data_IF_699214305402
#
_entry.id   IF_699214305402
#
_cell.length_a   1.000
_cell.length_b   1.000
_cell.length_c   1.000
_cell.angle_alpha   90.00
_cell.angle_beta   90.00
_cell.angle_gamma   90.00
#
_symmetry.space_group_name_H-M   'P 1'
#
loop_
_entity.id
_entity.type
_entity.pdbx_description
1 polymer ?
#
# COMPACT_ATOMS: atom_id res chain seq x y z
N UNK A 1 -29.27 25.53 -6.49
CA UNK A 1 -29.36 23.99 -5.92
C UNK A 1 -29.98 23.35 -7.51
N UNK A 2 -28.96 22.45 -7.88
CA UNK A 2 -28.72 22.22 -9.03
C UNK A 2 -29.88 20.23 -9.17
N UNK A 3 -29.63 19.67 -8.02
CA UNK A 3 -30.52 18.72 -7.99
C UNK A 3 -32.17 19.38 -7.71
N UNK A 4 -32.46 19.96 -6.98
CA UNK A 4 -33.55 20.39 -7.12
C UNK A 4 -34.39 21.06 -8.44
N UNK A 5 -33.68 22.00 -8.96
CA UNK A 5 -33.76 22.32 -10.68
C UNK A 5 -34.07 21.33 -11.86
N UNK A 6 -33.06 20.49 -11.30
CA UNK A 6 -32.67 18.67 -12.30
C UNK A 6 -33.91 18.32 -12.24
N UNK A 7 -34.21 17.85 -10.56
CA UNK A 7 -35.71 17.05 -10.68
C UNK A 7 -37.22 17.45 -10.66
N UNK A 8 -37.30 19.21 -10.75
CA UNK A 8 -37.98 19.32 -10.82
C UNK A 8 -39.35 19.68 -9.76
N UNK A 9 -38.84 20.28 -8.61
CA UNK A 9 -38.89 20.42 -7.35
C UNK A 9 -39.87 19.32 -6.51
N UNK A 10 -39.24 18.05 -7.04
CA UNK A 10 -39.78 16.51 -6.43
C UNK A 10 -39.81 16.27 -5.13
N UNK A 11 -38.55 16.83 -4.76
CA UNK A 11 -37.99 16.67 -3.20
C UNK A 11 -38.41 17.89 -2.11
N UNK A 12 -38.98 19.00 -2.30
CA UNK A 12 -39.09 20.13 -1.60
C UNK A 12 -38.03 20.61 -1.11
N UNK A 13 -37.57 20.61 -0.02
CA UNK A 13 -36.90 21.30 0.87
C UNK A 13 -35.40 20.83 0.73
N UNK A 14 -34.47 20.79 -0.30
CA UNK A 14 -33.19 20.44 -0.10
C UNK A 14 -32.21 20.82 0.94
N UNK A 15 -31.72 20.04 1.80
CA UNK A 15 -30.70 20.46 2.41
C UNK A 15 -29.46 21.18 2.25
N UNK A 16 -28.94 22.02 3.29
CA UNK A 16 -28.06 22.76 3.08
C UNK A 16 -26.39 21.90 2.90
N UNK A 17 -25.72 22.15 2.18
CA UNK A 17 -24.66 21.55 1.86
C UNK A 17 -23.67 21.08 3.37
N UNK A 18 -23.68 21.75 4.28
CA UNK A 18 -23.73 21.37 5.42
C UNK A 18 -24.21 20.97 6.54
N UNK A 19 -25.09 20.83 6.22
CA UNK A 19 -26.66 19.56 6.64
C UNK A 19 -26.04 17.80 6.06
N UNK A 20 -25.74 18.30 4.95
CA UNK A 20 -25.14 16.26 3.78
C UNK A 20 -23.99 16.44 4.82
N UNK A 21 -23.63 17.38 4.89
CA UNK A 21 -22.07 17.08 5.25
C UNK A 21 -21.97 16.14 6.76
N UNK A 22 -23.03 17.06 7.83
CA UNK A 22 -22.68 16.36 8.97
C UNK A 22 -23.99 15.51 8.78
N UNK A 23 -24.87 14.97 8.17
CA UNK A 23 -24.98 13.70 8.56
C UNK A 23 -24.40 12.37 7.59
N UNK A 24 -23.32 12.93 6.43
CA UNK A 24 -22.43 12.29 5.87
C UNK A 24 -21.55 11.76 7.05
N UNK A 25 -20.87 12.78 7.80
CA UNK A 25 -20.37 12.32 8.74
C UNK A 25 -20.70 11.54 10.27
N UNK A 26 -22.20 11.37 10.58
CA UNK A 26 -22.76 11.22 11.61
C UNK A 26 -22.85 9.50 11.01
N UNK A 27 -23.46 8.90 9.67
CA UNK A 27 -23.29 7.98 9.13
C UNK A 27 -21.78 6.85 9.02
N UNK A 28 -20.54 7.86 8.59
CA UNK A 28 -19.41 7.10 8.74
C UNK A 28 -19.26 6.76 10.37
N UNK A 29 -19.57 7.44 11.38
CA UNK A 29 -19.69 7.03 12.70
C UNK A 29 -20.30 6.08 13.53
N UNK A 30 -21.78 5.88 12.85
CA UNK A 30 -22.12 4.86 13.19
C UNK A 30 -21.37 3.42 11.65
N UNK A 31 -21.46 3.64 10.72
CA UNK A 31 -20.74 2.36 9.74
C UNK A 31 -19.51 2.12 11.01
N UNK A 32 -18.61 2.89 11.57
CA UNK A 32 -17.18 2.30 12.63
C UNK A 32 -17.52 2.03 13.68
N UNK A 33 -18.97 2.53 14.28
CA UNK A 33 -18.87 1.86 15.40
C UNK A 33 -19.52 0.45 15.60
N UNK A 34 -20.58 0.07 14.60
CA UNK A 34 -20.37 -1.66 13.89
C UNK A 34 -19.43 -2.16 13.25
N UNK A 35 -18.27 -1.86 13.18
CA UNK A 35 -17.37 -2.66 12.37
C UNK A 35 -17.04 -3.43 12.47
N UNK A 36 -16.15 -3.56 14.29
CA UNK A 36 -15.49 -4.59 14.76
C UNK A 36 -16.90 -6.08 14.74
N UNK A 37 -17.87 -5.69 14.69
CA UNK A 37 -19.40 -6.84 14.28
C UNK A 37 -19.50 -7.59 13.52
N UNK A 38 -18.77 -7.15 12.47
CA UNK A 38 -18.69 -8.02 11.08
C UNK A 38 -17.71 -9.15 11.04
N UNK A 39 -17.00 -9.22 11.89
CA UNK A 39 -15.51 -10.20 12.14
C UNK A 39 -16.22 -11.20 13.36
N UNK A 40 -16.82 -10.94 14.55
CA UNK A 40 -17.30 -11.58 15.59
C UNK A 40 -17.31 -12.93 15.45
N UNK A 41 -17.69 -13.65 14.44
CA UNK A 41 -18.05 -14.80 14.07
C UNK A 41 -16.79 -15.56 13.18
N UNK A 42 -16.25 -14.80 12.76
CA UNK A 42 -15.04 -15.09 11.18
C UNK A 42 -14.09 -14.93 11.93
N UNK A 43 -12.86 -15.84 10.61
CA UNK A 43 -11.72 -16.17 10.91
C UNK A 43 -10.93 -14.61 10.34
N UNK A 44 -9.99 -13.93 10.74
CA UNK A 44 -9.97 -12.55 9.97
C UNK A 44 -8.14 -12.07 10.65
N UNK A 45 -8.02 -11.49 10.02
CA UNK A 45 -6.70 -10.61 10.17
C UNK A 45 -7.07 -9.45 9.82
N UNK A 46 -5.56 -8.73 10.54
CA UNK A 46 -5.50 -7.21 10.80
C UNK A 46 -4.24 -6.77 9.81
N UNK A 47 -4.85 -5.35 9.19
CA UNK A 47 -3.75 -4.78 8.28
C UNK A 47 -3.68 -2.92 9.53
N UNK A 48 -1.94 -3.03 9.24
CA UNK A 48 -1.96 -2.02 10.50
C UNK A 48 -0.64 -0.89 9.41
N UNK A 49 -1.25 0.33 9.60
CA UNK A 49 -0.64 1.56 9.22
C UNK A 49 -0.27 2.48 9.43
N UNK A 50 0.76 3.28 9.79
CA UNK A 50 1.45 4.72 10.45
C UNK A 50 1.95 5.19 9.61
N UNK A 51 0.74 6.03 8.54
CA UNK A 51 1.24 6.65 7.63
C UNK A 51 0.97 7.96 7.03
N UNK A 52 0.02 8.59 7.82
CA UNK A 52 -0.36 10.08 7.72
C UNK A 52 -0.27 11.36 8.52
N UNK A 53 0.17 11.80 8.30
CA UNK A 53 0.14 13.12 9.10
C UNK A 53 -0.83 13.78 9.02
N UNK A 54 -2.05 14.38 10.05
CA UNK A 54 -2.76 14.91 10.06
C UNK A 54 -2.41 16.81 10.65
N UNK A 55 -1.98 17.77 10.41
CA UNK A 55 -1.46 18.98 10.99
C UNK A 55 -0.37 18.54 11.98
N UNK A 56 -0.42 18.48 12.82
CA UNK A 56 0.35 18.01 14.06
C UNK A 56 0.62 16.56 14.43
N UNK A 57 -0.41 15.50 13.96
CA UNK A 57 -0.96 14.37 14.37
C UNK A 57 -0.52 13.24 13.33
N UNK A 58 -0.33 12.23 14.09
CA UNK A 58 -0.16 11.11 13.17
C UNK A 58 -1.44 9.99 13.29
N UNK A 59 -1.92 9.71 12.36
CA UNK A 59 -3.30 8.28 11.61
C UNK A 59 -2.41 7.08 11.90
N UNK A 60 -2.93 5.94 12.91
CA UNK A 60 -2.89 4.72 13.06
C UNK A 60 -4.09 4.33 12.11
N UNK A 61 -4.19 3.49 10.86
CA UNK A 61 -5.22 3.12 10.16
C UNK A 61 -5.25 1.46 10.33
N UNK A 62 -6.10 1.05 11.23
CA UNK A 62 -6.22 -0.54 11.54
C UNK A 62 -7.56 -0.98 10.86
N UNK A 63 -7.13 -2.07 9.57
CA UNK A 63 -8.13 -2.23 8.79
C UNK A 63 -8.49 -4.36 9.46
N UNK A 64 -9.53 -4.69 9.69
CA UNK A 64 -9.77 -6.01 8.97
C UNK A 64 -10.27 -6.77 8.34
N UNK A 65 -9.93 -7.81 7.94
CA UNK A 65 -10.37 -8.49 6.25
C UNK A 65 -10.05 -9.94 6.70
N UNK A 66 -10.53 -10.91 5.73
CA UNK A 66 -10.56 -12.45 5.81
C UNK A 66 -9.42 -12.64 5.97
N UNK A 67 -9.02 -13.89 7.48
CA UNK A 67 -7.86 -14.55 7.11
C UNK A 67 -7.33 -15.49 6.09
N UNK A 68 -8.22 -15.74 5.23
CA UNK A 68 -7.81 -16.84 4.27
C UNK A 68 -8.10 -15.71 2.99
N UNK A 69 -7.07 -15.89 2.11
CA UNK A 69 -6.96 -15.50 0.91
C UNK A 69 -7.55 -16.63 -0.31
N UNK A 70 -8.64 -15.41 -0.91
CA UNK A 70 -9.58 -16.25 -2.14
C UNK A 70 -9.44 -16.78 -3.04
N UNK A 71 -7.91 -16.22 -3.24
CA UNK A 71 -7.30 -16.87 -4.55
C UNK A 71 -7.16 -15.54 -5.35
N UNK A 72 -7.48 -14.59 -4.69
CA UNK A 72 -7.51 -12.83 -5.53
C UNK A 72 -6.81 -11.71 -4.67
N UNK A 73 -6.75 -10.93 -5.32
CA UNK A 73 -5.74 -9.74 -4.44
C UNK A 73 -6.53 -9.10 -3.81
N UNK A 74 -6.67 -8.39 -2.45
CA UNK A 74 -7.23 -7.76 -1.88
C UNK A 74 -7.39 -6.88 -2.25
N UNK A 75 -9.09 -5.85 -2.29
CA UNK A 75 -9.53 -4.99 -3.02
C UNK A 75 -9.67 -3.86 -1.87
N UNK A 76 -10.36 -3.27 -2.00
CA UNK A 76 -11.16 -1.91 -0.47
C UNK A 76 -12.73 -2.79 -0.40
N UNK A 77 -12.86 -3.96 -1.57
CA UNK A 77 -14.21 -4.44 -0.82
C UNK A 77 -14.55 -5.56 -0.06
N UNK A 78 -13.12 -6.38 0.42
CA UNK A 78 -12.66 -6.79 1.37
C UNK A 78 -12.06 -7.01 2.75
N UNK A 79 -11.87 -5.28 3.02
CA UNK A 79 -11.44 -4.54 4.17
C UNK A 79 -12.72 -3.86 4.93
N UNK A 80 -12.27 -3.54 5.95
CA UNK A 80 -13.12 -2.67 7.01
C UNK A 80 -12.13 -2.31 8.32
N UNK A 81 -12.46 -1.04 8.02
CA UNK A 81 -12.00 0.25 9.15
C UNK A 81 -12.18 -0.31 10.61
N UNK A 82 -11.60 -1.13 11.28
CA UNK A 82 -12.01 -1.47 12.60
C UNK A 82 -11.71 -0.11 14.02
N UNK A 83 -10.39 -0.09 13.19
CA UNK A 83 -9.71 1.45 14.47
C UNK A 83 -9.00 2.39 13.52
N UNK A 84 -9.33 3.86 13.63
CA UNK A 84 -9.00 5.09 13.38
C UNK A 84 -8.08 5.45 14.60
N UNK A 85 -6.92 5.69 14.87
CA UNK A 85 -6.56 6.21 16.08
C UNK A 85 -5.24 7.20 15.54
N UNK A 86 -5.37 8.03 16.67
CA UNK A 86 -5.03 9.42 16.74
C UNK A 86 -3.88 9.80 17.58
N UNK A 87 -2.33 10.04 17.50
CA UNK A 87 -1.88 10.79 18.34
C UNK A 87 -0.29 11.62 17.62
N UNK A 88 0.11 12.43 18.68
CA UNK A 88 1.14 13.00 17.77
C UNK A 88 2.22 12.24 18.01
N UNK A 89 2.47 11.16 18.57
CA UNK A 89 3.40 9.64 17.77
C UNK A 89 3.20 8.57 18.57
N UNK A 90 3.91 7.55 17.95
CA UNK A 90 3.21 6.29 18.11
C UNK A 90 4.54 4.94 18.14
N UNK A 91 4.67 4.79 19.30
CA UNK A 91 5.48 3.60 20.14
C UNK A 91 4.88 2.00 20.16
N UNK A 92 5.69 1.46 20.25
CA UNK A 92 5.49 -0.25 20.38
C UNK A 92 4.52 -0.43 21.47
N UNK A 93 3.99 -0.05 22.27
CA UNK A 93 3.31 -0.31 23.40
C UNK A 93 1.83 0.56 23.26
N UNK A 94 1.65 1.82 22.39
CA UNK A 94 0.44 2.76 22.37
C UNK A 94 0.03 1.53 20.99
N UNK A 95 0.97 1.10 19.74
CA UNK A 95 0.25 0.31 18.42
C UNK A 95 -0.13 -0.96 19.02
N UNK A 96 0.50 -1.68 20.28
CA UNK A 96 -0.10 -3.06 20.88
C UNK A 96 -1.16 -2.90 21.46
N UNK A 97 -1.60 -1.75 22.31
CA UNK A 97 -2.89 -0.99 22.69
C UNK A 97 -3.80 -1.39 21.95
N UNK A 98 -3.88 -0.54 20.60
CA UNK A 98 -4.40 -0.20 20.01
C UNK A 98 -5.45 -2.11 19.14
N UNK A 99 -4.04 -2.69 18.96
CA UNK A 99 -4.55 -4.20 18.94
C UNK A 99 -5.41 -4.30 19.55
N UNK A 100 -5.02 -4.85 21.04
CA UNK A 100 -5.22 -5.94 21.74
C UNK A 100 -6.83 -4.82 21.86
N UNK A 101 -7.42 -4.00 22.04
CA UNK A 101 -8.90 -3.35 22.40
C UNK A 101 -9.48 -3.47 20.83
N UNK A 102 -8.98 -3.46 19.18
CA UNK A 102 -9.76 -3.94 18.34
C UNK A 102 -10.22 -5.36 18.17
N UNK A 103 -8.59 -6.65 19.01
CA UNK A 103 -9.24 -7.79 19.51
C UNK A 103 -10.41 -8.46 20.40
N UNK A 104 -10.56 -7.29 21.55
CA UNK A 104 -11.27 -7.63 22.62
C UNK A 104 -12.46 -6.72 21.87
N UNK A 105 -12.95 -5.82 20.98
CA UNK A 105 -13.89 -4.90 20.60
C UNK A 105 -14.78 -6.26 19.68
N UNK A 106 -14.08 -7.31 18.90
CA UNK A 106 -13.90 -8.26 18.28
C UNK A 106 -14.82 -9.50 18.76
N UNK A 107 -14.07 -9.85 19.60
CA UNK A 107 -14.03 -10.95 20.67
C UNK A 107 -12.94 -12.01 20.89
N UNK A 108 -12.43 -11.91 19.79
CA UNK A 108 -11.08 -12.96 19.41
C UNK A 108 -9.95 -12.39 18.96
N UNK A 109 -8.61 -12.98 19.12
CA UNK A 109 -7.62 -12.36 18.42
C UNK A 109 -7.50 -12.50 16.65
N UNK A 110 -6.93 -11.75 16.15
CA UNK A 110 -6.64 -11.63 14.60
C UNK A 110 -5.70 -13.38 14.82
N UNK A 111 -5.94 -14.02 13.46
CA UNK A 111 -4.92 -15.34 13.04
C UNK A 111 -3.72 -14.28 13.10
N UNK A 112 -3.32 -13.48 12.25
CA UNK A 112 -2.18 -12.72 11.97
C UNK A 112 -2.16 -10.99 11.80
N UNK A 113 -1.20 -10.31 11.53
CA UNK A 113 -1.29 -9.17 11.12
C UNK A 113 -0.51 -8.54 10.22
N UNK A 114 -0.97 -8.11 9.12
CA UNK A 114 -0.10 -7.48 7.95
C UNK A 114 0.18 -5.81 8.27
N UNK A 115 1.60 -5.76 8.04
CA UNK A 115 2.25 -4.07 8.12
C UNK A 115 3.45 -3.49 7.20
N UNK A 116 3.82 -3.12 7.21
CA UNK A 116 5.03 -2.57 6.88
C UNK A 116 6.15 -3.11 7.78
N UNK A 117 7.58 -2.97 7.58
CA UNK A 117 8.69 -3.70 8.19
C UNK A 117 9.57 -2.47 9.02
N UNK A 118 8.30 -1.75 9.30
CA UNK A 118 8.66 -0.72 10.85
C UNK A 118 8.63 -1.21 12.11
N UNK A 119 9.98 -0.86 12.24
CA UNK A 119 10.40 -1.59 13.83
C UNK A 119 9.17 -1.38 14.27
N UNK A 120 8.84 0.02 14.72
CA UNK A 120 7.84 0.37 16.05
C UNK A 120 6.76 -0.72 15.67
N UNK A 121 5.96 -1.20 14.36
CA UNK A 121 5.07 -1.97 14.53
C UNK A 121 5.17 -3.12 14.79
N UNK A 122 6.20 -3.57 14.26
CA UNK A 122 6.51 -5.01 13.91
C UNK A 122 6.82 -5.50 15.83
N UNK A 123 7.71 -4.37 16.76
CA UNK A 123 7.55 -4.87 18.03
C UNK A 123 6.45 -4.50 18.75
N UNK A 124 4.83 -4.09 18.21
CA UNK A 124 3.54 -4.24 18.88
C UNK A 124 3.02 -5.38 18.59
N UNK A 125 3.48 -5.50 17.42
CA UNK A 125 2.33 -7.04 16.78
C UNK A 125 2.96 -8.22 17.54
N UNK A 126 4.61 -8.20 17.86
CA UNK A 126 5.37 -9.24 18.59
C UNK A 126 5.12 -9.40 20.44
N UNK A 127 4.97 -7.92 20.73
CA UNK A 127 4.53 -7.92 21.96
C UNK A 127 2.48 -8.15 22.62
N UNK A 128 2.24 -8.10 21.25
CA UNK A 128 0.97 -8.73 21.32
C UNK A 128 0.60 -9.98 21.45
N UNK A 129 1.82 -11.10 20.51
CA UNK A 129 1.61 -12.17 20.71
C UNK A 129 1.07 -12.54 19.51
N UNK A 130 0.92 -11.89 18.65
CA UNK A 130 0.26 -12.04 16.73
C UNK A 130 1.09 -12.68 16.18
N UNK A 131 1.09 -13.43 15.05
CA UNK A 131 1.82 -13.76 13.98
C UNK A 131 1.39 -12.62 13.12
N UNK A 132 3.07 -12.42 12.46
CA UNK A 132 3.32 -11.07 11.61
C UNK A 132 3.27 -11.14 10.45
N UNK A 133 2.86 -11.14 9.39
CA UNK A 133 3.09 -11.00 8.39
C UNK A 133 3.78 -9.56 7.20
N UNK A 134 4.93 -9.06 6.89
CA UNK A 134 5.54 -8.60 6.56
C UNK A 134 4.79 -8.21 4.89
N UNK A 135 4.43 -6.61 4.72
CA UNK A 135 4.41 -6.68 3.29
C UNK A 135 5.23 -7.23 2.29
N UNK A 136 4.75 -7.54 1.37
CA UNK A 136 5.50 -7.91 0.37
C UNK A 136 6.01 -7.27 -0.35
N UNK A 137 5.09 -6.34 -1.29
CA UNK A 137 6.09 -4.34 -2.05
C UNK A 137 6.66 -3.86 -1.11
N UNK A 138 6.69 -3.84 0.38
CA UNK A 138 7.72 -2.98 1.21
C UNK A 138 8.76 -3.76 1.20
N UNK A 139 8.51 -5.33 1.43
CA UNK A 139 10.18 -6.27 1.75
C UNK A 139 11.04 -6.66 0.55
N UNK A 140 10.22 -6.37 -0.51
CA UNK A 140 11.06 -6.65 -1.72
C UNK A 140 11.67 -5.12 -1.77
N UNK A 141 10.80 -4.20 -2.00
CA UNK A 141 11.72 -2.87 -2.40
C UNK A 141 13.00 -2.56 -1.22
N UNK A 142 12.51 -3.27 -0.09
CA UNK A 142 13.83 -3.04 1.12
C UNK A 142 14.71 -3.95 0.64
N UNK A 143 14.74 -5.34 0.34
CA UNK A 143 15.88 -6.22 -0.23
C UNK A 143 16.74 -5.26 -1.58
N UNK A 144 16.19 -5.00 -2.39
CA UNK A 144 16.89 -4.07 -3.63
C UNK A 144 17.13 -2.83 -2.98
N UNK A 145 16.82 -2.10 -1.94
CA UNK A 145 17.43 -1.15 -1.64
C UNK A 145 18.87 -1.13 -0.93
N UNK A 146 18.90 -2.34 -0.37
CA UNK A 146 20.20 -3.30 0.51
C UNK A 146 21.05 -3.55 -0.12
N UNK A 147 20.77 -4.00 -1.45
CA UNK A 147 21.84 -4.60 -2.80
C UNK A 147 22.39 -2.94 -3.56
N UNK A 148 21.17 -2.19 -3.77
CA UNK A 148 21.75 -1.39 -4.83
C UNK A 148 22.44 -0.01 -4.41
N UNK A 149 21.65 0.35 -3.53
CA UNK A 149 21.39 2.07 -3.09
C UNK A 149 23.16 2.34 -2.54
N UNK A 150 23.84 1.79 -2.10
CA UNK A 150 25.17 1.95 -2.25
C UNK A 150 26.34 1.70 -3.50
N UNK A 151 25.74 0.74 -4.29
CA UNK A 151 26.40 0.70 -5.53
C UNK A 151 26.77 1.89 -5.93
N UNK A 152 27.97 1.91 -6.68
CA UNK A 152 28.37 3.14 -7.75
C UNK A 152 27.59 3.41 -8.78
N UNK A 153 27.40 2.44 -9.50
CA UNK A 153 27.04 2.64 -10.72
C UNK A 153 25.54 2.75 -11.17
N UNK A 154 25.10 1.82 -9.75
CA UNK A 154 23.31 2.47 -9.50
C UNK A 154 23.26 4.22 -9.38
N UNK A 155 24.39 4.36 -8.51
CA UNK A 155 24.19 5.92 -7.62
C UNK A 155 24.57 7.03 -8.92
N UNK A 156 25.30 6.15 -9.79
CA UNK A 156 25.83 7.06 -11.21
C UNK A 156 24.11 7.02 -11.98
N UNK A 157 23.74 5.99 -12.63
CA UNK A 157 22.53 5.81 -13.14
C UNK A 157 21.47 6.50 -12.78
N UNK A 158 21.63 6.56 -11.32
CA UNK A 158 20.07 6.99 -10.73
C UNK A 158 20.09 8.76 -10.69
N UNK A 159 21.47 9.46 -10.58
CA UNK A 159 21.44 10.40 -10.62
C UNK A 159 21.41 11.26 -12.01
N UNK A 160 21.79 10.57 -12.79
CA UNK A 160 21.67 11.11 -14.61
C UNK A 160 20.57 10.85 -14.61
N UNK A 161 19.68 10.20 -14.61
CA UNK A 161 17.88 9.80 -14.71
C UNK A 161 17.24 11.13 -14.15
N UNK A 162 17.63 11.43 -12.95
CA UNK A 162 17.29 12.40 -11.91
C UNK A 162 17.68 13.86 -12.90
N UNK A 163 19.06 14.08 -13.22
CA UNK A 163 19.19 15.35 -13.75
C UNK A 163 18.67 15.54 -14.82
N UNK A 164 18.50 14.27 -16.08
CA UNK A 164 17.84 14.48 -17.02
C UNK A 164 15.73 14.96 -17.09
N UNK A 165 16.14 14.23 -15.99
CA UNK A 165 14.41 15.17 -15.63
C UNK A 165 14.12 16.05 -15.34
N UNK A 166 15.44 17.21 -14.48
CA UNK A 166 15.15 18.11 -14.02
C UNK A 166 15.60 19.46 -15.06
N UNK A 167 16.65 18.69 -15.82
CA UNK A 167 16.96 19.82 -16.83
C UNK A 167 16.23 19.83 -17.78
N UNK A 168 15.38 18.42 -18.02
CA UNK A 168 14.23 18.93 -19.39
C UNK A 168 13.25 18.87 -19.14
N UNK A 169 12.67 19.19 -17.75
CA UNK A 169 11.13 19.40 -18.18
C UNK A 169 10.71 20.78 -18.16
N UNK A 170 9.49 20.26 -18.76
CA UNK A 170 8.78 21.59 -19.68
C UNK A 170 9.29 22.14 -20.83
N UNK A 171 10.65 21.25 -21.68
CA UNK A 171 10.90 20.89 -22.85
C UNK A 171 10.44 20.16 -23.72
N UNK A 172 10.36 20.64 -25.57
CA UNK A 172 10.01 19.73 -26.32
C UNK A 172 10.39 17.98 -26.16
N UNK A 173 11.11 17.41 -25.56
CA UNK A 173 11.80 16.07 -25.03
C UNK A 173 10.71 16.01 -24.09
N UNK A 174 9.91 16.48 -23.88
CA UNK A 174 8.87 16.04 -22.48
C UNK A 174 8.08 14.54 -22.50
N UNK A 175 7.86 14.08 -23.50
CA UNK A 175 7.26 12.74 -23.72
C UNK A 175 8.85 11.91 -23.50
N UNK A 176 10.17 12.19 -23.64
CA UNK A 176 10.95 11.20 -23.26
C UNK A 176 11.19 10.98 -21.78
N UNK A 177 10.57 12.18 -21.14
CA UNK A 177 11.34 11.69 -19.53
C UNK A 177 10.88 10.73 -18.78
N UNK A 178 12.08 10.37 -17.79
CA UNK A 178 12.02 9.83 -17.04
C UNK A 178 10.46 9.67 -15.67
N UNK A 179 10.08 8.95 -15.60
CA UNK A 179 8.61 8.70 -14.55
C UNK A 179 9.12 9.75 -12.89
N UNK A 180 8.59 10.30 -12.83
CA UNK A 180 9.13 10.71 -11.46
C UNK A 180 9.45 10.14 -10.14
N UNK A 181 10.63 9.98 -9.53
CA UNK A 181 10.99 9.05 -8.57
C UNK A 181 11.16 10.24 -7.08
N UNK A 182 10.15 9.55 -6.14
CA UNK A 182 10.54 10.44 -4.83
C UNK A 182 11.46 9.65 -3.81
N UNK A 183 11.88 10.48 -3.39
CA UNK A 183 13.27 9.86 -2.82
C UNK A 183 12.89 8.38 -1.78
N UNK A 184 11.64 8.52 -1.18
CA UNK A 184 11.58 6.83 -0.01
C UNK A 184 10.95 6.04 -0.81
N UNK A 185 10.15 6.25 -1.91
CA UNK A 185 9.97 5.17 -2.96
C UNK A 185 10.03 4.53 -3.88
N UNK A 186 11.58 5.26 -3.81
CA UNK A 186 12.92 4.90 -5.30
C UNK A 186 12.51 3.44 -5.43
N UNK A 187 12.62 2.48 -4.52
CA UNK A 187 13.07 0.97 -4.75
C UNK A 187 11.30 -0.18 -5.12
N UNK A 188 10.39 0.80 -4.17
CA UNK A 188 9.35 0.32 -4.21
C UNK A 188 8.42 0.19 -5.86
N UNK A 189 8.92 1.82 -6.69
CA UNK A 189 8.38 2.03 -7.46
C UNK A 189 9.38 1.95 -9.15
N UNK A 190 10.31 0.86 -8.47
CA UNK A 190 11.62 1.07 -9.45
C UNK A 190 11.01 -0.09 -10.90
N UNK A 191 10.18 -0.71 -10.83
CA UNK A 191 9.43 -1.41 -12.24
C UNK A 191 9.20 0.02 -12.84
N UNK A 192 8.46 0.82 -12.83
CA UNK A 192 7.94 1.85 -13.86
C UNK A 192 9.70 2.65 -14.50
N UNK A 193 10.31 2.62 -13.19
CA UNK A 193 11.48 3.82 -13.66
C UNK A 193 12.25 2.32 -14.80
N UNK A 194 12.82 0.99 -14.59
CA UNK A 194 13.02 0.10 -14.90
C UNK A 194 12.39 0.01 -16.92
N UNK A 195 11.02 -0.29 -16.57
CA UNK A 195 10.50 -0.33 -17.64
C UNK A 195 10.79 0.84 -18.76
N UNK A 196 10.98 2.46 -17.86
CA UNK A 196 11.14 3.00 -18.90
C UNK A 196 12.70 3.29 -19.71
N UNK A 197 13.91 3.07 -18.26
CA UNK A 197 15.02 2.96 -18.95
C UNK A 197 15.52 1.61 -19.84
N UNK A 198 14.92 0.69 -20.02
CA UNK A 198 14.71 -0.51 -20.86
C UNK A 198 14.52 0.01 -22.09
N UNK A 199 13.30 0.89 -22.12
CA UNK A 199 12.43 1.00 -23.54
C UNK A 199 13.85 1.98 -24.14
N UNK A 200 14.11 2.97 -23.77
CA UNK A 200 15.35 4.11 -24.11
C UNK A 200 16.04 3.66 -24.44
N UNK A 201 17.20 2.59 -23.64
CA UNK A 201 17.57 1.53 -24.38
C UNK A 201 17.62 0.96 -25.60
N UNK A 202 16.46 -0.13 -25.84
CA UNK A 202 15.99 -0.52 -26.95
C UNK A 202 16.00 0.80 -27.92
N UNK A 203 15.32 1.70 -28.28
CA UNK A 203 15.18 2.74 -28.57
C UNK A 203 16.06 3.52 -29.36
N UNK A 204 17.18 3.99 -28.04
CA UNK A 204 18.26 4.82 -28.52
C UNK A 204 19.00 4.91 -29.76
N UNK A 205 19.50 3.35 -30.68
CA UNK A 205 19.77 3.80 -31.86
C UNK A 205 18.72 4.75 -32.93
N UNK A 206 17.14 4.58 -32.38
CA UNK A 206 16.08 5.75 -33.17
C UNK A 206 15.61 6.90 -33.29
N UNK A 207 16.77 7.17 -31.75
CA UNK A 207 16.16 8.49 -31.14
C UNK A 207 17.11 9.87 -32.54
N UNK A 208 16.21 11.09 -32.14
CA UNK A 208 17.27 11.88 -32.60
C UNK A 208 18.73 12.36 -31.51
N UNK A 209 19.71 13.17 -32.55
CA UNK A 209 21.00 13.23 -32.43
C UNK A 209 21.07 13.95 -30.49
N UNK A 210 19.95 15.15 -29.94
CA UNK A 210 19.77 16.02 -29.51
C UNK A 210 19.44 15.36 -28.44
N UNK A 211 18.32 13.89 -28.18
CA UNK A 211 17.80 13.58 -27.94
C UNK A 211 19.00 12.18 -27.00
N UNK A 212 19.51 11.68 -27.69
CA UNK A 212 20.79 10.96 -27.87
C UNK A 212 21.77 11.39 -26.60
N UNK A 213 22.17 12.95 -26.99
CA UNK A 213 23.12 13.48 -26.13
C UNK A 213 22.42 13.54 -24.66
N UNK A 214 21.07 13.74 -24.65
CA UNK A 214 20.88 13.84 -23.20
C UNK A 214 20.93 12.24 -21.97
N UNK A 215 20.42 11.35 -22.97
CA UNK A 215 20.79 9.86 -22.26
C UNK A 215 21.57 8.73 -23.19
N UNK A 216 22.95 9.40 -23.62
CA UNK A 216 23.93 8.79 -23.53
C UNK A 216 24.61 8.13 -22.64
N UNK A 217 24.32 8.62 -21.36
CA UNK A 217 24.48 7.37 -20.11
C UNK A 217 23.67 5.75 -20.01
N UNK A 218 22.90 6.05 -20.85
CA UNK A 218 22.36 4.84 -20.69
C UNK A 218 22.73 3.40 -21.12
N UNK A 219 23.21 3.73 -22.61
CA UNK A 219 23.71 2.61 -23.55
C UNK A 219 25.14 2.68 -22.53
N UNK A 220 25.56 3.66 -22.00
CA UNK A 220 26.81 3.09 -21.06
C UNK A 220 26.81 2.41 -19.86
N UNK A 221 25.41 1.98 -19.20
CA UNK A 221 25.57 1.37 -17.98
C UNK A 221 24.04 -0.10 -18.68
N UNK A 222 24.46 -0.32 -19.82
CA UNK A 222 23.64 -0.97 -20.43
C UNK A 222 23.33 -2.24 -19.60
N UNK A 223 24.83 -2.92 -19.58
CA UNK A 223 24.84 -4.31 -18.22
C UNK A 223 24.17 -3.72 -17.39
N UNK A 224 23.98 -2.82 -16.27
CA UNK A 224 23.40 -2.53 -15.25
C UNK A 224 21.50 -2.64 -15.22
N UNK A 225 21.41 -1.95 -16.09
CA UNK A 225 19.86 -1.65 -16.91
C UNK A 225 19.40 -3.15 -17.30
N UNK A 226 20.35 -4.33 -17.81
CA UNK A 226 19.63 -5.39 -18.39
C UNK A 226 19.54 -6.38 -16.78
N UNK A 227 20.84 -5.95 -15.80
CA UNK A 227 20.71 -6.77 -14.58
C UNK A 227 19.70 -6.24 -14.31
N UNK A 228 19.51 -5.45 -13.67
CA UNK A 228 17.98 -4.59 -13.18
C UNK A 228 16.59 -4.84 -13.92
N UNK A 229 16.47 -5.02 -14.88
CA UNK A 229 15.55 -5.91 -15.67
C UNK A 229 15.18 -6.98 -15.47
N UNK A 230 15.91 -7.84 -15.51
CA UNK A 230 15.94 -8.99 -14.75
C UNK A 230 15.62 -9.17 -13.60
N UNK A 231 16.50 -8.65 -12.71
CA UNK A 231 15.87 -9.08 -11.27
C UNK A 231 14.50 -7.87 -11.11
N UNK A 232 13.99 -7.14 -11.60
CA UNK A 232 12.57 -6.86 -11.57
C UNK A 232 11.63 -7.72 -12.19
N UNK A 233 11.70 -8.32 -13.26
CA UNK A 233 10.83 -9.06 -13.77
C UNK A 233 10.46 -10.44 -12.73
N UNK A 234 11.78 -10.58 -12.22
CA UNK A 234 11.73 -11.67 -10.89
C UNK A 234 10.68 -11.07 -9.45
N UNK A 235 11.30 -10.02 -9.61
CA UNK A 235 10.28 -9.47 -8.46
C UNK A 235 9.07 -9.20 -8.55
N UNK A 236 8.71 -8.77 -9.76
CA UNK A 236 7.19 -8.47 -10.21
C UNK A 236 6.75 -9.78 -9.95
N UNK A 237 6.81 -10.75 -10.71
CA UNK A 237 6.57 -11.90 -10.97
C UNK A 237 6.23 -12.57 -9.26
N UNK A 238 7.19 -12.57 -8.69
CA UNK A 238 6.42 -13.25 -7.24
C UNK A 238 5.71 -12.04 -6.32
N UNK A 239 5.50 -10.76 -6.49
CA UNK A 239 5.16 -10.09 -6.05
C UNK A 239 3.42 -10.00 -6.36
N UNK A 240 3.12 -10.58 -7.66
CA UNK A 240 2.22 -10.48 -8.35
C UNK A 240 1.21 -11.95 -8.04
N UNK A 241 1.86 -13.14 -7.54
CA UNK A 241 2.05 -14.19 -7.42
C UNK A 241 1.46 -14.17 -5.90
N UNK A 242 2.01 -13.66 -5.05
CA UNK A 242 1.95 -13.53 -3.49
C UNK A 242 0.53 -12.65 -3.27
N UNK A 243 0.57 -11.40 -4.35
CA UNK A 243 -0.87 -10.82 -3.91
C UNK A 243 -2.35 -11.50 -4.57
N UNK A 244 -2.32 -12.34 -5.30
CA UNK A 244 -3.04 -13.03 -6.04
C UNK A 244 -3.50 -14.58 -4.92
N UNK A 245 -2.63 -14.96 -4.88
CA UNK A 245 -2.42 -16.57 -4.34
C UNK A 245 -2.26 -16.27 -2.70
N UNK A 246 -1.88 -15.30 -1.83
CA UNK A 246 -1.62 -15.38 -1.00
C UNK A 246 -0.35 -16.00 -0.62
N UNK A 247 0.39 -16.18 0.92
CA UNK A 247 1.00 -17.11 1.42
C UNK A 247 0.39 -18.12 1.75
N UNK A 248 0.74 -19.42 0.56
CA UNK A 248 1.03 -20.69 0.76
C UNK A 248 1.91 -21.54 0.91
N UNK A 249 1.94 -23.30 0.82
CA UNK A 249 2.94 -23.96 0.31
C UNK A 249 3.12 -24.41 -1.36
N UNK A 250 2.34 -23.80 -2.08
CA UNK A 250 2.10 -23.79 -3.77
C UNK A 250 2.85 -22.20 -3.68
N UNK A 251 2.55 -21.50 -3.26
CA UNK A 251 2.95 -20.32 -4.30
C UNK A 251 4.59 -20.05 -3.82
N UNK A 252 4.57 -20.27 -2.16
CA UNK A 252 6.16 -20.07 -1.58
C UNK A 252 6.89 -21.50 -2.53
N UNK A 253 6.60 -22.59 -2.80
CA UNK A 253 7.48 -23.64 -3.78
C UNK A 253 7.06 -22.79 -5.39
N UNK A 254 6.36 -22.03 -5.68
CA UNK A 254 6.54 -21.40 -6.97
C UNK A 254 7.87 -20.18 -6.87
N UNK A 255 7.54 -19.14 -5.85
CA UNK A 255 8.52 -18.40 -5.56
C UNK A 255 10.09 -18.60 -5.55
N UNK A 256 10.43 -19.76 -4.88
CA UNK A 256 11.62 -20.61 -4.19
C UNK A 256 11.69 -20.93 -6.06
N UNK A 257 11.50 -21.48 -6.74
CA UNK A 257 11.76 -22.04 -8.12
C UNK A 257 12.08 -20.90 -8.80
N UNK A 258 11.30 -19.70 -9.04
CA UNK A 258 11.38 -18.57 -9.64
C UNK A 258 12.80 -18.04 -9.30
N UNK A 259 12.79 -17.85 -7.70
CA UNK A 259 14.39 -17.26 -7.61
C UNK A 259 15.52 -17.71 -7.62
N UNK A 260 14.97 -18.75 -7.86
CA UNK A 260 16.86 -20.29 -8.47
C UNK A 260 17.02 -20.19 -9.74
N UNK A 261 15.84 -20.34 -10.11
CA UNK A 261 16.63 -19.99 -11.89
C UNK A 261 16.79 -18.60 -11.98
N UNK A 262 15.86 -17.65 -11.66
CA UNK A 262 16.27 -15.98 -12.52
C UNK A 262 17.36 -15.68 -11.45
N UNK A 263 17.08 -15.56 -10.39
CA UNK A 263 18.30 -14.28 -9.61
C UNK A 263 20.01 -15.06 -8.86
N UNK A 264 19.57 -16.36 -8.61
CA UNK A 264 20.78 -17.37 -8.04
C UNK A 264 21.24 -18.02 -9.33
N UNK A 265 21.34 -17.66 -10.46
CA UNK A 265 21.99 -18.35 -11.69
C UNK A 265 22.49 -16.95 -12.20
N UNK A 266 22.51 -15.61 -11.55
CA UNK A 266 22.93 -14.88 -12.24
C UNK A 266 23.85 -13.97 -11.66
N UNK A 267 24.16 -12.79 -11.72
CA UNK A 267 25.55 -12.04 -10.56
C UNK A 267 25.64 -12.43 -9.16
N UNK A 268 26.63 -11.10 -8.28
CA UNK A 268 26.86 -11.74 -7.01
C UNK A 268 25.39 -10.63 -6.59
N UNK A 269 25.16 -9.43 -7.18
CA UNK A 269 24.03 -8.49 -6.31
C UNK A 269 22.34 -9.76 -7.05
N UNK A 270 22.39 -9.69 -7.96
CA UNK A 270 21.12 -10.93 -7.94
C UNK A 270 21.26 -11.90 -7.27
N UNK A 271 22.31 -12.86 -6.60
CA UNK A 271 22.28 -13.63 -5.95
C UNK A 271 21.96 -13.45 -4.82
N UNK A 272 22.73 -11.98 -4.02
CA UNK A 272 22.08 -11.41 -2.77
C UNK A 272 20.80 -11.18 -2.79
N UNK A 273 20.33 -10.64 -3.77
CA UNK A 273 18.43 -10.30 -3.72
C UNK A 273 17.93 -11.54 -3.51
N UNK A 274 18.11 -12.79 -4.30
CA UNK A 274 17.64 -14.15 -4.28
C UNK A 274 17.82 -14.50 -3.23
N UNK A 275 18.74 -14.61 -2.19
CA UNK A 275 19.23 -15.28 -1.29
C UNK A 275 18.24 -14.49 0.29
N UNK A 276 18.41 -13.02 0.11
CA UNK A 276 17.13 -12.55 1.23
C UNK A 276 15.77 -12.82 0.89
N UNK A 277 15.36 -12.67 -0.22
CA UNK A 277 13.92 -13.35 -0.77
C UNK A 277 13.74 -14.98 -0.39
N UNK A 278 14.61 -16.10 -0.47
CA UNK A 278 14.08 -17.30 -0.41
C UNK A 278 14.60 -17.30 1.80
N UNK A 279 14.83 -16.66 2.22
CA UNK A 279 15.25 -16.48 3.68
C UNK A 279 13.83 -15.83 3.89
N UNK A 280 12.96 -15.05 2.98
CA UNK A 280 11.66 -14.38 3.81
C UNK A 280 10.86 -14.74 3.16
N UNK A 281 11.02 -15.79 2.06
CA UNK A 281 9.55 -16.53 2.06
C UNK A 281 9.34 -17.96 2.68
N UNK A 282 10.73 -18.43 3.17
CA UNK A 282 11.12 -19.56 4.56
C UNK A 282 10.54 -19.20 5.83
N UNK A 283 10.57 -18.05 5.95
CA UNK A 283 9.83 -17.49 7.11
C UNK A 283 8.39 -16.96 7.45
N UNK A 284 7.70 -16.52 6.16
CA UNK A 284 6.46 -16.28 6.03
C UNK A 284 5.89 -17.84 6.10
N UNK A 285 6.51 -19.00 5.51
CA UNK A 285 5.96 -20.28 5.46
C UNK A 285 5.92 -20.80 6.81
N UNK A 286 6.58 -20.48 7.91
CA UNK A 286 6.21 -20.49 9.40
C UNK A 286 5.16 -20.88 9.88
N UNK A 287 4.14 -19.05 9.18
CA UNK A 287 3.13 -18.84 9.82
C UNK A 287 1.85 -19.62 9.43
N UNK A 288 2.08 -20.71 8.09
CA UNK A 288 0.82 -20.87 7.17
C UNK A 288 0.80 -22.34 7.46
N UNK A 289 -0.64 -22.59 7.92
CA UNK A 289 -0.86 -24.14 7.97
C UNK A 289 -0.81 -24.82 6.18
N UNK A 290 -1.29 -26.27 6.52
CA UNK A 290 -1.21 -26.98 4.99
C UNK A 290 -2.76 -26.64 4.61
N UNK A 291 -2.43 -26.45 3.46
CA UNK A 291 -3.69 -26.50 3.17
C UNK A 291 -4.62 -24.78 3.30
N UNK A 292 -3.87 -24.00 3.65
CA UNK A 292 -4.08 -22.59 3.79
C UNK A 292 -3.76 -21.46 3.12
N UNK A 293 -3.93 -20.30 2.99
CA UNK A 293 -3.63 -19.20 2.23
C UNK A 293 -3.87 -18.43 3.34
N UNK A 294 -2.50 -17.33 3.31
CA UNK A 294 -2.61 -16.16 4.04
C UNK A 294 -2.45 -14.37 3.27
N UNK A 295 -3.19 -13.60 3.09
CA UNK A 295 -2.77 -12.61 2.72
C UNK A 295 -1.38 -11.79 2.47
N UNK A 296 -0.66 -10.87 2.03
CA UNK A 296 0.49 -10.38 2.51
C UNK A 296 0.72 -9.15 1.71
N UNK A 297 -0.76 -8.36 1.44
CA UNK A 297 -0.38 -7.18 0.47
C UNK A 297 -0.98 -6.03 1.36
N UNK A 298 -0.48 -4.74 2.18
CA UNK A 298 -1.24 -3.78 2.72
C UNK A 298 -1.72 -2.61 1.87
N UNK A 299 -1.24 -2.77 0.47
CA UNK A 299 -1.78 -1.79 -0.80
C UNK A 299 -3.10 -1.18 -0.83
N UNK A 300 -4.36 -1.90 0.14
CA UNK A 300 -5.07 -1.47 0.51
C UNK A 300 -5.36 -0.08 1.08
N UNK A 301 -4.39 0.00 2.53
CA UNK A 301 -4.31 1.22 3.36
C UNK A 301 -3.83 1.92 2.48
N UNK A 302 -2.57 1.98 1.36
CA UNK A 302 -2.15 2.86 0.51
C UNK A 302 -3.35 3.67 -0.33
N UNK A 303 -4.00 2.55 -0.76
CA UNK A 303 -5.40 3.44 -2.08
C UNK A 303 -6.61 3.98 -1.11
N UNK A 304 -6.39 4.07 0.76
CA UNK A 304 -7.30 4.85 1.72
C UNK A 304 -6.44 5.70 1.67
N UNK A 305 -4.89 6.02 1.95
CA UNK A 305 -4.15 7.26 2.44
C UNK A 305 -4.89 8.20 1.34
N UNK A 306 -4.43 7.24 -0.36
CA UNK A 306 -3.70 8.12 -1.28
C UNK A 306 -5.57 9.21 -1.41
N UNK A 307 -6.39 8.85 -1.56
CA UNK A 307 -7.90 9.40 -1.93
C UNK A 307 -8.01 10.25 -0.55
N UNK A 308 -7.76 10.05 0.50
CA UNK A 308 -8.12 11.06 1.84
C UNK A 308 -7.21 12.25 1.83
N UNK A 309 -5.68 11.91 1.35
CA UNK A 309 -4.75 13.37 0.95
C UNK A 309 -4.59 13.75 -0.21
N UNK A 310 -5.74 13.26 -1.31
CA UNK A 310 -5.89 14.13 -2.55
C UNK A 310 -7.39 15.31 -2.07
N UNK A 311 -8.09 14.90 -0.99
CA UNK A 311 -9.04 16.01 -0.63
C UNK A 311 -8.33 16.30 0.19
N UNK A 312 -7.41 16.73 1.16
CA UNK A 312 -7.25 17.13 2.22
C UNK A 312 -6.64 18.38 1.88
N UNK A 313 -6.58 19.55 2.70
CA UNK A 313 -5.90 20.73 1.94
C UNK A 313 -4.29 20.66 2.29
N UNK A 314 -3.72 21.43 1.72
CA UNK A 314 -1.92 20.66 2.00
C UNK A 314 -1.57 22.01 3.08
N UNK A 315 -2.70 22.57 3.68
CA UNK A 315 -1.95 23.49 5.14
C UNK A 315 -2.15 22.23 5.78
N UNK A 316 -0.58 22.55 6.47
CA UNK A 316 -0.31 21.78 7.36
C UNK A 316 -1.02 22.16 9.13
N UNK A 317 -1.49 23.47 8.80
CA UNK A 317 -2.47 23.94 10.44
C UNK A 317 -3.93 23.63 10.18
N UNK A 318 -4.11 22.51 9.63
CA UNK A 318 -5.52 22.43 9.19
C UNK A 318 -5.07 21.25 10.44
N UNK A 319 -6.18 20.43 11.55
CA UNK A 319 -6.38 19.64 12.24
C UNK A 319 -7.11 18.45 11.51
N UNK A 320 -7.14 17.64 12.47
CA UNK A 320 -8.04 16.26 12.42
C UNK A 320 -9.38 16.94 11.43
N UNK A 321 -9.48 16.89 10.65
CA UNK A 321 -10.90 17.02 9.97
C UNK A 321 -11.99 16.15 9.98
N UNK A 322 -13.35 16.19 10.11
CA UNK A 322 -14.13 15.63 9.71
C UNK A 322 -14.25 14.64 8.37
N UNK A 323 -13.48 14.86 7.70
CA UNK A 323 -13.06 13.97 6.72
C UNK A 323 -12.84 12.38 6.75
N UNK A 324 -12.12 12.39 8.31
CA UNK A 324 -11.97 10.62 9.06
C UNK A 324 -12.69 10.30 9.15
N UNK A 325 -13.92 11.03 9.36
CA UNK A 325 -15.35 10.47 10.03
C UNK A 325 -15.94 10.07 8.33
N UNK A 326 -15.49 10.12 7.45
CA UNK A 326 -16.23 9.64 5.60
C UNK A 326 -15.53 8.47 5.53
N UNK A 327 -14.20 7.76 6.31
CA UNK A 327 -13.22 7.05 5.44
C UNK A 327 -13.66 5.71 5.87
N UNK A 328 -14.82 5.16 6.93
CA UNK A 328 -15.24 3.98 6.95
C UNK A 328 -16.74 3.96 5.86
N UNK A 329 -17.20 5.10 5.46
CA UNK A 329 -18.20 5.09 4.46
C UNK A 329 -17.81 4.63 3.36
N UNK A 330 -16.19 4.65 2.80
CA UNK A 330 -15.98 4.23 1.10
C UNK A 330 -15.82 3.15 1.76
N UNK A 331 -15.37 2.34 2.23
CA UNK A 331 -15.26 0.65 2.56
C UNK A 331 -15.96 -0.09 2.50
N UNK A 332 -17.23 0.30 3.40
CA UNK A 332 -18.40 0.10 3.80
C UNK A 332 -19.57 -0.08 3.25
N UNK A 333 -19.51 1.03 2.60
CA UNK A 333 -21.09 0.81 1.86
C UNK A 333 -20.64 0.57 0.24
N UNK A 334 -19.44 -0.29 -0.22
CA UNK A 334 -18.84 -0.64 -1.40
C UNK A 334 -19.92 -2.28 -1.42
N UNK A 335 -20.37 -2.79 -0.09
CA UNK A 335 -21.33 -3.85 -0.27
C UNK A 335 -22.20 -3.45 -0.53
N UNK A 336 -23.23 -3.23 -1.63
CA UNK A 336 -24.90 -3.21 -2.45
C UNK A 336 -25.43 -4.47 -1.60
N UNK A 337 -25.60 -5.35 -0.67
CA UNK A 337 -26.09 -6.26 0.27
C UNK A 337 -25.97 -5.06 1.34
N UNK A 338 -25.31 -4.42 1.68
CA UNK A 338 -25.89 -3.88 2.85
C UNK A 338 -26.87 -2.65 3.45
N UNK A 339 -27.99 -3.06 3.81
CA UNK A 339 -28.76 -2.09 3.93
C UNK A 339 -28.14 -1.72 6.10
N UNK A 340 -27.76 -0.43 6.04
CA UNK A 340 -27.63 0.02 7.55
C UNK A 340 -28.86 0.39 7.49
N UNK A 341 -29.61 0.19 8.54
CA UNK A 341 -30.53 0.49 9.45
C UNK A 341 -30.26 1.79 10.46
N UNK A 342 -30.00 2.95 9.85
CA UNK A 342 -29.78 4.41 10.20
C UNK A 342 -31.03 4.82 10.60
N UNK A 343 -31.70 5.77 11.71
CA UNK A 343 -32.48 6.06 12.60
C UNK A 343 -31.56 7.66 12.96
N UNK A 344 -31.99 8.39 11.45
CA UNK A 344 -31.04 9.94 12.12
C UNK A 344 -31.89 10.55 13.03
N UNK A 345 -32.80 10.51 13.37
CA UNK A 345 -33.63 10.79 14.42
C UNK A 345 -33.55 10.15 15.96
N UNK A 346 -33.06 9.13 16.02
CA UNK A 346 -32.51 8.68 17.32
C UNK A 346 -30.93 9.09 17.43
N UNK A 347 -30.33 9.37 16.70
CA UNK A 347 -28.83 9.23 16.42
C UNK A 347 -28.47 10.88 17.25
N UNK A 348 -29.69 12.06 16.83
CA UNK A 348 -29.41 13.20 16.93
C UNK A 348 -29.56 13.38 18.81
N UNK A 349 -30.64 12.62 18.95
CA UNK A 349 -30.83 12.39 20.98
C UNK A 349 -29.82 11.82 21.80
N UNK A 350 -28.50 11.41 21.34
CA UNK A 350 -27.77 10.74 21.69
C UNK A 350 -26.30 11.41 21.51
#
# INVERSE_FOLDING_TARGET
NILNEFMGNVFGKVPAYTTIGYWTQELGLSVYKESCSLFKDKRYALIVDESMMIGSEKLLLTLAMPAINAGSAITEKDITIVDISIAKSWNGTSIKNVLEKVADKIGHKPEYVISDNGFTVCKAVRDAGYAHHSDISHTLGMFLERVYKKEADFQELSNNVQLARFKYNMQDVAYVQPPSQRSIARFMNMSKWIDWISRMQYLYHTLRDDIKSIYAFIPHNASLVDELAETMDCITKIEKDVKNNGWSHDTISRCKQLVTTSLMSGNERQCKVGSFILEYVERELAFVNEGESHNASSDPVESIFGVVKGRMSDDKLAGVTPIILMMPLRLNLADKGRRVNFNFKQRLEE
#
